data_IF_728335938931
#
_entry.id   IF_728335938931
#
_cell.length_a   1.000
_cell.length_b   1.000
_cell.length_c   1.000
_cell.angle_alpha   90.00
_cell.angle_beta   90.00
_cell.angle_gamma   90.00
#
_symmetry.space_group_name_H-M   'P 1'
#
loop_
_entity.id
_entity.type
_entity.pdbx_description
1 polymer ?
#
# COMPACT_ATOMS: atom_id res chain seq x y z
N UNK A 1 15.04 24.36 7.04
CA UNK A 1 14.68 22.96 7.16
C UNK A 1 13.52 22.96 6.01
N UNK A 2 13.25 22.14 4.92
CA UNK A 2 12.38 22.24 3.85
C UNK A 2 11.03 22.24 4.44
N UNK A 3 10.30 22.95 4.43
CA UNK A 3 8.69 23.05 5.03
C UNK A 3 7.94 21.98 4.28
N UNK A 4 7.14 21.08 4.81
CA UNK A 4 6.41 19.88 4.57
C UNK A 4 5.54 20.66 3.64
N UNK A 5 4.86 20.65 2.88
CA UNK A 5 4.02 21.36 2.03
C UNK A 5 2.80 20.95 2.27
N UNK A 6 1.63 21.87 1.90
CA UNK A 6 0.17 21.01 2.13
C UNK A 6 0.08 19.86 1.10
N UNK A 7 0.36 19.63 0.25
CA UNK A 7 0.08 18.52 -0.76
C UNK A 7 0.59 17.27 -0.21
N UNK A 8 1.73 17.48 0.50
CA UNK A 8 2.54 16.10 1.40
C UNK A 8 1.89 15.79 2.57
N UNK A 9 1.30 17.36 3.38
CA UNK A 9 0.30 16.64 4.35
C UNK A 9 -0.67 15.89 3.83
N UNK A 10 -1.46 16.23 2.91
CA UNK A 10 -2.77 16.09 2.31
C UNK A 10 -2.55 14.10 1.91
N UNK A 11 -1.54 14.33 1.03
CA UNK A 11 -1.20 12.62 0.89
C UNK A 11 -1.20 11.90 1.89
N UNK A 12 -0.12 12.56 3.08
CA UNK A 12 -0.28 12.07 3.84
C UNK A 12 -1.38 11.47 4.43
N UNK A 13 -2.20 11.94 5.25
CA UNK A 13 -3.89 12.09 5.83
C UNK A 13 -4.42 11.00 4.42
N UNK A 14 -4.45 11.20 2.83
CA UNK A 14 -4.92 10.12 2.05
C UNK A 14 -4.61 8.63 2.59
N UNK A 15 -3.13 8.16 2.79
CA UNK A 15 -2.78 7.15 3.02
C UNK A 15 -2.87 6.23 4.27
N UNK A 16 -3.81 7.06 5.04
CA UNK A 16 -4.49 6.90 6.66
C UNK A 16 -5.63 6.14 5.92
N UNK A 17 -6.55 6.80 5.09
CA UNK A 17 -7.75 6.18 4.40
C UNK A 17 -7.86 5.25 3.39
N UNK A 18 -7.26 5.29 2.47
CA UNK A 18 -7.03 4.42 1.35
C UNK A 18 -6.18 3.31 1.78
N UNK A 19 -5.00 3.15 2.19
CA UNK A 19 -4.53 1.71 2.31
C UNK A 19 -4.97 1.04 2.92
N UNK A 20 -5.56 1.61 4.70
CA UNK A 20 -6.30 0.19 5.10
C UNK A 20 -7.34 -0.25 4.86
N UNK A 21 -8.07 0.34 4.16
CA UNK A 21 -9.20 -0.06 2.98
C UNK A 21 -9.11 -1.10 1.84
N UNK A 22 -8.06 -0.73 1.02
CA UNK A 22 -7.24 -1.39 0.17
C UNK A 22 -6.73 -2.22 0.89
N UNK A 23 -5.92 -2.81 2.00
CA UNK A 23 -5.55 -4.21 2.69
C UNK A 23 -6.80 -4.67 2.97
N UNK A 24 -7.26 -4.54 3.19
CA UNK A 24 -8.82 -5.02 3.95
C UNK A 24 -9.58 -5.74 3.03
N UNK A 25 -9.92 -5.47 1.96
CA UNK A 25 -10.04 -5.59 0.41
C UNK A 25 -9.85 -6.87 -0.28
N UNK A 26 -8.25 -6.47 0.34
CA UNK A 26 -7.43 -7.68 -0.65
C UNK A 26 -7.04 -8.86 0.03
N UNK A 27 -6.70 -8.69 1.57
CA UNK A 27 -6.13 -9.76 1.99
C UNK A 27 -6.69 -10.18 3.37
N UNK A 28 -8.15 -9.45 4.06
CA UNK A 28 -9.05 -9.81 4.92
C UNK A 28 -9.84 -10.67 4.27
N UNK A 29 -11.07 -11.04 5.71
CA UNK A 29 -11.60 -12.17 5.05
C UNK A 29 -13.14 -11.47 4.51
N UNK A 30 -13.31 -10.16 4.72
CA UNK A 30 -14.35 -9.23 4.41
C UNK A 30 -14.15 -8.24 3.34
N UNK A 31 -14.69 -8.04 2.98
CA UNK A 31 -14.70 -6.82 2.09
C UNK A 31 -15.19 -5.61 3.18
N UNK A 32 -14.39 -4.11 2.64
CA UNK A 32 -14.95 -2.87 3.70
C UNK A 32 -16.84 -2.49 2.90
N UNK A 33 -17.68 -2.53 3.76
CA UNK A 33 -18.77 -2.04 3.36
C UNK A 33 -18.76 -0.58 3.17
N UNK A 34 -19.94 -0.14 2.27
CA UNK A 34 -19.83 1.07 1.87
C UNK A 34 -19.97 2.32 2.93
N UNK A 35 -20.87 1.80 4.11
CA UNK A 35 -20.79 2.92 5.08
C UNK A 35 -19.40 2.97 5.98
N UNK A 36 -18.34 1.92 5.96
CA UNK A 36 -16.92 1.38 6.92
C UNK A 36 -16.51 3.45 5.79
N UNK A 37 -16.39 2.59 4.57
CA UNK A 37 -15.48 3.55 3.36
C UNK A 37 -15.86 4.95 4.18
N UNK A 38 -16.99 5.00 3.83
CA UNK A 38 -17.52 6.73 4.23
C UNK A 38 -17.16 7.25 5.86
N UNK A 39 -17.50 6.67 6.47
CA UNK A 39 -17.30 6.57 8.18
C UNK A 39 -15.56 6.79 7.90
N UNK A 40 -14.75 5.69 7.58
CA UNK A 40 -13.18 6.20 7.53
C UNK A 40 -12.93 7.83 6.89
N UNK A 41 -13.07 8.16 5.81
CA UNK A 41 -13.40 9.20 5.17
C UNK A 41 -13.56 10.61 5.93
N UNK A 42 -14.90 10.55 6.10
CA UNK A 42 -14.93 11.29 7.46
C UNK A 42 -14.44 12.03 8.60
N UNK A 43 -14.21 10.51 9.43
CA UNK A 43 -13.36 10.74 10.20
C UNK A 43 -11.93 11.01 10.02
N UNK A 44 -11.24 10.80 8.95
CA UNK A 44 -10.04 11.63 8.93
C UNK A 44 -10.33 12.88 8.13
N UNK A 45 -11.17 13.06 7.21
CA UNK A 45 -11.72 14.41 6.88
C UNK A 45 -11.82 15.42 8.27
N UNK A 46 -12.18 15.49 9.02
CA UNK A 46 -12.44 16.08 10.31
C UNK A 46 -11.21 16.05 11.09
N UNK A 47 -10.13 15.36 10.98
CA UNK A 47 -8.43 15.11 11.41
C UNK A 47 -8.16 16.14 10.96
N UNK A 48 -8.26 15.93 9.32
CA UNK A 48 -7.41 17.11 8.51
C UNK A 48 -7.73 18.28 8.45
N UNK A 49 -8.98 18.84 8.76
CA UNK A 49 -9.46 20.31 8.66
C UNK A 49 -8.98 20.60 10.10
N UNK A 50 -8.94 19.62 11.45
CA UNK A 50 -8.48 20.34 12.53
C UNK A 50 -6.91 20.62 12.42
N UNK A 51 -6.32 19.42 11.57
CA UNK A 51 -5.05 20.13 11.53
C UNK A 51 -4.32 21.63 10.62
N UNK A 52 -5.91 21.81 9.90
CA UNK A 52 -5.42 23.19 8.97
C UNK A 52 -5.24 22.55 7.39
N UNK A 53 -5.29 21.25 7.44
CA UNK A 53 -4.77 20.84 5.77
C UNK A 53 -5.88 21.47 4.56
N UNK A 54 -5.57 21.93 3.79
CA UNK A 54 -6.70 22.46 2.43
C UNK A 54 -7.03 21.48 1.60
N UNK A 55 -8.28 21.42 1.79
CA UNK A 55 -8.11 20.69 0.10
C UNK A 55 -8.77 19.21 0.69
N UNK A 56 -8.96 19.14 1.41
CA UNK A 56 -9.45 17.76 2.83
C UNK A 56 -10.52 17.14 1.33
N UNK A 57 -10.55 16.31 1.04
CA UNK A 57 -11.92 15.63 0.12
C UNK A 57 -13.34 15.33 1.32
N UNK A 58 -14.25 15.39 1.00
CA UNK A 58 -15.86 14.74 1.37
C UNK A 58 -16.29 13.85 1.31
N UNK A 59 -14.92 12.73 0.93
CA UNK A 59 -15.36 11.34 0.24
C UNK A 59 -14.92 10.30 -0.05
N UNK A 60 -14.46 9.06 0.49
CA UNK A 60 -13.97 8.20 0.04
C UNK A 60 -13.28 8.32 -1.57
N UNK A 61 -13.73 8.63 -2.55
CA UNK A 61 -13.77 8.18 -3.72
C UNK A 61 -12.38 9.98 -3.85
N UNK A 62 -12.67 10.83 -3.32
CA UNK A 62 -12.05 12.08 -3.64
C UNK A 62 -10.57 11.71 -3.05
N UNK A 63 -10.60 10.96 -1.56
CA UNK A 63 -9.62 10.18 -0.73
C UNK A 63 -8.37 9.54 -1.73
N UNK A 64 -9.19 8.92 -2.61
CA UNK A 64 -8.76 8.15 -3.38
C UNK A 64 -7.71 8.52 -5.00
N UNK A 65 -8.55 9.37 -5.16
CA UNK A 65 -8.19 10.51 -6.15
C UNK A 65 -7.16 10.89 -6.04
N UNK A 66 -6.91 11.58 -4.70
CA UNK A 66 -5.85 12.73 -4.11
C UNK A 66 -4.30 12.02 -4.01
N UNK A 67 -5.18 10.50 -3.67
CA UNK A 67 -3.81 9.38 -3.07
C UNK A 67 -3.07 9.12 -4.38
N UNK A 68 -3.53 8.70 -5.50
CA UNK A 68 -3.12 8.10 -6.81
C UNK A 68 -2.98 9.15 -7.84
N UNK A 69 -3.72 9.98 -7.65
CA UNK A 69 -2.84 11.45 -8.50
C UNK A 69 -1.21 11.74 -7.79
N UNK A 70 -1.37 11.85 -6.60
CA UNK A 70 0.12 12.23 -6.02
C UNK A 70 1.23 11.23 -6.25
N UNK A 71 0.82 9.94 -5.93
CA UNK A 71 1.65 8.93 -6.13
C UNK A 71 2.22 8.90 -7.77
N UNK A 72 1.14 9.21 -8.40
CA UNK A 72 1.92 9.53 -9.94
C UNK A 72 2.75 10.15 -10.36
N UNK A 73 2.82 11.30 -9.75
CA UNK A 73 3.58 12.72 -9.58
C UNK A 73 4.65 12.93 -8.77
N UNK A 74 4.89 12.01 -7.73
CA UNK A 74 6.42 11.85 -6.99
C UNK A 74 6.29 10.29 -6.26
N UNK A 75 5.58 9.05 -6.41
CA UNK A 75 6.31 8.57 -5.76
C UNK A 75 7.55 7.70 -6.75
N UNK A 76 8.57 8.22 -6.66
CA UNK A 76 9.85 7.56 -7.35
C UNK A 76 11.25 7.47 -6.87
N UNK A 77 11.92 6.60 -7.18
CA UNK A 77 13.18 6.35 -6.70
C UNK A 77 13.76 7.87 -6.32
N UNK A 78 14.15 7.49 -4.75
CA UNK A 78 15.23 8.27 -3.88
C UNK A 78 16.36 7.09 -3.13
N UNK A 79 17.98 7.52 -3.24
CA UNK A 79 18.31 7.17 -2.23
C UNK A 79 18.49 6.93 -0.92
N UNK A 80 17.50 7.93 -0.52
CA UNK A 80 17.00 7.98 0.98
C UNK A 80 15.84 7.05 1.54
N UNK A 81 15.07 6.83 0.16
CA UNK A 81 13.99 5.87 0.40
C UNK A 81 14.83 4.30 1.16
N UNK A 82 15.54 3.42 -0.01
CA UNK A 82 16.33 2.88 0.34
C UNK A 82 16.98 2.50 1.60
N UNK A 83 17.98 4.09 1.89
CA UNK A 83 18.50 4.02 3.45
C UNK A 83 17.67 4.06 4.63
N UNK A 84 16.53 4.67 3.93
CA UNK A 84 14.93 4.96 5.07
C UNK A 84 14.52 3.20 5.58
N UNK A 85 14.17 2.40 4.58
CA UNK A 85 13.58 1.34 4.27
C UNK A 85 14.68 0.39 4.83
N UNK A 86 15.86 0.18 4.44
CA UNK A 86 16.90 -0.98 5.27
C UNK A 86 16.88 -0.42 6.61
N UNK A 87 16.66 1.11 7.66
CA UNK A 87 16.39 1.18 9.00
C UNK A 87 15.71 0.39 9.32
N UNK A 88 14.17 0.81 8.77
CA UNK A 88 12.77 0.58 9.16
C UNK A 88 12.54 -1.25 8.94
N UNK A 89 13.33 -1.87 8.32
CA UNK A 89 13.22 -3.42 8.46
C UNK A 89 14.19 -3.59 9.23
N UNK A 90 15.74 -3.18 9.58
CA UNK A 90 16.25 -3.58 10.62
C UNK A 90 15.21 -3.53 12.15
N UNK A 91 14.77 -2.62 12.26
CA UNK A 91 13.73 -2.43 13.17
C UNK A 91 12.95 -3.15 13.32
N UNK A 92 11.90 -3.62 12.46
CA UNK A 92 10.88 -4.06 12.39
C UNK A 92 11.47 -5.84 12.43
N UNK A 93 12.48 -6.42 12.22
CA UNK A 93 13.20 -7.70 12.45
C UNK A 93 13.81 -7.88 13.81
N UNK A 94 14.14 -6.60 14.27
CA UNK A 94 15.11 -6.70 15.59
C UNK A 94 14.74 -8.17 16.49
N UNK A 95 13.42 -8.21 16.83
CA UNK A 95 12.76 -9.32 17.32
C UNK A 95 13.35 -10.86 16.48
N UNK A 96 13.47 -11.15 15.59
CA UNK A 96 13.57 -12.13 14.78
C UNK A 96 14.71 -12.75 14.84
N UNK A 97 15.48 -14.06 14.73
CA UNK A 97 16.42 -14.35 14.96
C UNK A 97 17.12 -14.28 13.34
N UNK A 98 18.20 -13.60 13.31
CA UNK A 98 18.99 -12.80 11.82
C UNK A 98 18.79 -13.76 10.87
N UNK A 99 19.11 -15.23 11.01
CA UNK A 99 18.89 -16.13 9.99
C UNK A 99 16.95 -16.10 9.69
N UNK A 100 16.40 -15.32 9.91
CA UNK A 100 14.94 -15.17 9.56
C UNK A 100 15.07 -13.94 8.81
N UNK A 101 15.93 -13.13 8.43
CA UNK A 101 15.66 -11.93 8.01
C UNK A 101 15.47 -12.03 6.73
N UNK A 102 16.13 -12.75 5.88
CA UNK A 102 15.89 -12.50 4.15
C UNK A 102 14.93 -13.06 3.74
N UNK A 103 14.35 -13.88 4.53
CA UNK A 103 13.33 -14.73 4.35
C UNK A 103 11.81 -13.50 4.53
N UNK A 104 11.68 -13.19 5.81
CA UNK A 104 11.20 -11.92 5.84
C UNK A 104 10.63 -10.93 5.07
N UNK A 105 11.98 -10.06 4.95
CA UNK A 105 12.06 -9.51 3.57
C UNK A 105 11.60 -10.07 2.40
N UNK A 106 11.77 -10.84 2.23
CA UNK A 106 11.04 -11.74 0.42
C UNK A 106 9.78 -11.64 0.58
N UNK A 107 8.97 -11.81 2.10
CA UNK A 107 7.37 -11.57 2.57
C UNK A 107 7.05 -10.44 2.47
N UNK A 108 7.83 -9.32 2.73
CA UNK A 108 7.35 -8.15 2.96
C UNK A 108 7.53 -7.06 1.69
N UNK A 109 8.32 -7.92 0.75
CA UNK A 109 8.21 -6.91 -0.28
C UNK A 109 7.24 -7.75 -1.56
N UNK A 110 6.48 -9.04 -1.39
CA UNK A 110 5.57 -9.67 -1.82
C UNK A 110 4.06 -8.53 -1.08
N UNK A 111 3.81 -7.98 -0.35
CA UNK A 111 2.79 -7.23 0.07
C UNK A 111 3.03 -5.91 -0.38
N UNK A 112 4.21 -5.02 -0.80
CA UNK A 112 4.37 -3.71 -0.96
C UNK A 112 3.76 -3.62 -2.71
N UNK A 113 2.92 -2.59 -3.02
CA UNK A 113 2.72 -2.26 -4.35
C UNK A 113 3.86 -2.51 -5.13
N UNK A 114 3.25 -2.40 -6.87
CA UNK A 114 4.46 -2.48 -7.49
C UNK A 114 5.28 -0.97 -8.00
N UNK A 115 4.71 0.11 -7.57
CA UNK A 115 5.10 1.40 -7.57
C UNK A 115 5.66 1.59 -6.29
N UNK A 116 5.43 1.54 -4.99
CA UNK A 116 6.45 1.48 -3.98
C UNK A 116 7.50 0.77 -3.79
N UNK A 117 7.39 -1.01 -4.36
CA UNK A 117 8.82 -1.48 -4.44
C UNK A 117 9.66 -0.70 -5.41
N UNK A 118 9.60 -0.21 -6.73
CA UNK A 118 10.09 0.50 -7.42
C UNK A 118 10.39 1.46 -7.29
N UNK A 119 9.83 2.58 -6.33
CA UNK A 119 10.27 3.37 -6.09
C UNK A 119 11.47 3.41 -4.75
N UNK A 120 11.58 2.00 -4.03
CA UNK A 120 12.27 1.48 -3.08
C UNK A 120 13.90 0.52 -2.90
N UNK A 121 13.69 0.70 -5.07
CA UNK A 121 14.42 -0.64 -5.54
C UNK A 121 14.46 -1.88 -4.87
N UNK A 122 13.43 -2.05 -4.61
CA UNK A 122 13.13 -3.79 -4.30
C UNK A 122 13.02 -4.77 -5.11
N UNK A 123 13.34 -5.72 -4.86
CA UNK A 123 13.09 -6.85 -5.96
C UNK A 123 11.58 -7.18 -6.34
N UNK A 124 11.42 -7.67 -7.53
CA UNK A 124 10.27 -7.87 -7.94
C UNK A 124 10.09 -9.50 -6.99
N UNK A 125 8.72 -9.81 -6.73
CA UNK A 125 8.49 -11.42 -6.24
C UNK A 125 8.64 -12.42 -7.19
N UNK A 126 8.84 -13.27 -6.94
CA UNK A 126 9.17 -14.85 -8.08
C UNK A 126 7.33 -14.21 -8.13
N UNK A 127 7.17 -14.65 -10.14
CA UNK A 127 6.20 -14.86 -10.71
C UNK A 127 5.53 -16.01 -9.78
N UNK A 128 4.18 -16.08 -9.99
CA UNK A 128 3.03 -17.14 -9.51
C UNK A 128 3.12 -18.42 -10.30
N UNK A 129 3.32 -19.57 -9.42
CA UNK A 129 3.43 -20.31 -10.37
C UNK A 129 2.50 -20.65 -11.80
N UNK A 130 2.62 -21.67 -12.76
CA UNK A 130 2.17 -21.46 -14.15
C UNK A 130 0.54 -22.26 -13.06
N UNK A 131 -0.61 -21.98 -14.44
CA UNK A 131 -1.87 -22.70 -13.35
C UNK A 131 -2.11 -24.36 -14.05
N UNK A 132 -2.44 -25.19 -13.40
CA UNK A 132 -2.15 -26.73 -13.81
C UNK A 132 -2.88 -26.81 -15.13
N UNK A 133 -2.16 -27.70 -16.28
CA UNK A 133 -2.92 -27.78 -16.85
C UNK A 133 -4.43 -28.54 -17.26
N UNK A 134 -5.12 -27.85 -18.47
CA UNK A 134 -6.35 -27.56 -18.26
C UNK A 134 -6.99 -29.88 -18.35
N UNK A 135 -7.81 -30.11 -18.07
CA UNK A 135 -8.39 -31.64 -17.97
C UNK A 135 -8.10 -31.92 -19.27
N UNK A 136 -8.27 -32.93 -19.49
CA UNK A 136 -8.46 -34.06 -20.95
C UNK A 136 -9.85 -34.01 -21.62
N UNK A 137 -9.81 -33.84 -22.68
CA UNK A 137 -11.29 -33.94 -23.27
C UNK A 137 -11.83 -35.58 -22.79
N UNK A 138 -13.55 -34.90 -22.11
CA UNK A 138 -14.10 -35.90 -21.88
C UNK A 138 -13.99 -37.20 -23.19
N UNK A 139 -13.34 -38.73 -22.58
CA UNK A 139 -13.71 -40.05 -23.93
C UNK A 139 -14.81 -39.79 -24.34
N UNK A 140 -15.26 -40.26 -25.21
CA UNK A 140 -16.56 -40.69 -26.50
C UNK A 140 -17.65 -41.83 -25.51
N UNK A 141 -18.48 -41.73 -25.38
CA UNK A 141 -18.98 -43.36 -24.83
C UNK A 141 -18.29 -43.99 -25.82
N UNK A 142 -18.86 -45.31 -24.71
CA UNK A 142 -18.24 -46.85 -25.33
C UNK A 142 -19.45 -47.27 -26.72
#
# INVERSE_FOLDING_TARGET
GSQISNGDLLYTLSVFVVEPVRWVDRFEWRQCLQCEREATALWWGDVGVMMGIEGVPGDYAGFERVHDEYEERHMAYSPSNVAIGEYTFGLLLSPFPSLLHPFIKRCAHCLMDPRLRAAMRYPDPPPPPSPPPPPPPPQPPP
#
